data_IF_011451053240
#
_entry.id   IF_011451053240
#
_cell.length_a   1.000
_cell.length_b   1.000
_cell.length_c   1.000
_cell.angle_alpha   90.00
_cell.angle_beta   90.00
_cell.angle_gamma   90.00
#
_symmetry.space_group_name_H-M   'P 1'
#
loop_
_entity.id
_entity.type
_entity.pdbx_description
1 polymer ?
#
# COMPACT_ATOMS: atom_id res chain seq x y z
N UNK A 1 -7.40 -6.37 -18.58
CA UNK A 1 -7.15 -6.07 -17.33
C UNK A 1 -7.57 -4.65 -16.86
N UNK A 2 -7.49 -2.87 -17.06
CA UNK A 2 -8.12 -2.04 -17.07
C UNK A 2 -9.33 -2.36 -16.28
N UNK A 3 -10.82 -3.34 -16.72
CA UNK A 3 -11.88 -3.52 -16.34
C UNK A 3 -11.63 -3.23 -15.13
N UNK A 4 -11.19 -4.57 -14.50
CA UNK A 4 -11.08 -4.96 -13.12
C UNK A 4 -10.65 -4.27 -12.47
N UNK A 5 -9.44 -3.41 -12.71
CA UNK A 5 -8.93 -2.65 -11.86
C UNK A 5 -9.89 -1.62 -11.37
N UNK A 6 -10.36 -0.52 -12.67
CA UNK A 6 -10.96 0.49 -12.23
C UNK A 6 -12.29 0.37 -11.53
N UNK A 7 -12.87 -1.00 -11.93
CA UNK A 7 -14.13 -1.38 -10.82
C UNK A 7 -13.84 -1.59 -9.34
N UNK A 8 -12.29 -1.89 -9.13
CA UNK A 8 -11.85 -2.46 -7.99
C UNK A 8 -11.58 -1.52 -7.11
N UNK A 9 -11.26 -0.33 -7.69
CA UNK A 9 -10.80 1.30 -7.25
C UNK A 9 -12.35 2.22 -6.74
N UNK A 10 -13.13 2.08 -8.12
CA UNK A 10 -14.51 3.13 -7.83
C UNK A 10 -14.90 2.17 -7.07
N UNK A 11 -15.14 0.80 -6.57
CA UNK A 11 -16.02 -0.04 -5.41
C UNK A 11 -15.48 0.11 -3.62
N UNK A 12 -13.89 0.39 -3.87
CA UNK A 12 -13.55 0.90 -2.42
C UNK A 12 -12.05 1.07 -2.53
N UNK A 13 -11.32 1.66 -3.21
CA UNK A 13 -10.01 2.01 -3.80
C UNK A 13 -9.65 2.96 -2.34
N UNK A 14 -8.17 2.59 -1.71
CA UNK A 14 -7.95 3.40 -0.35
C UNK A 14 -7.28 4.67 -0.91
N UNK A 15 -6.85 4.81 -1.64
CA UNK A 15 -5.92 5.77 -2.38
C UNK A 15 -6.65 6.74 -3.49
N UNK A 16 -7.58 6.35 -3.40
CA UNK A 16 -8.67 7.43 -4.45
C UNK A 16 -10.38 7.56 -3.80
N UNK A 17 -11.06 8.39 -4.25
CA UNK A 17 -12.20 8.79 -3.92
C UNK A 17 -13.50 7.26 -4.55
N UNK A 18 -13.97 6.41 -3.59
CA UNK A 18 -14.84 5.37 -4.07
C UNK A 18 -15.78 5.54 -3.00
N UNK A 19 -16.45 3.99 -3.01
CA UNK A 19 -17.89 4.04 -2.98
C UNK A 19 -17.86 3.28 -1.42
N UNK A 20 -16.87 3.23 -0.98
CA UNK A 20 -16.48 1.97 0.25
C UNK A 20 -16.50 0.85 0.63
N UNK A 21 -16.92 0.09 -0.78
CA UNK A 21 -17.24 -1.68 -0.81
C UNK A 21 -16.32 -2.62 -0.80
N UNK A 22 -15.18 -2.15 -0.30
CA UNK A 22 -14.19 -2.75 0.00
C UNK A 22 -13.85 -4.47 -0.21
N UNK A 23 -15.15 -5.12 0.41
CA UNK A 23 -15.04 -6.73 -0.42
C UNK A 23 -15.43 -6.49 -1.83
N UNK A 24 -16.37 -6.09 -2.25
CA UNK A 24 -16.18 -5.85 -3.72
C UNK A 24 -14.73 -5.30 -4.05
N UNK A 25 -14.33 -4.36 -3.54
CA UNK A 25 -13.10 -3.61 -4.57
C UNK A 25 -12.22 -5.05 -4.29
N UNK A 26 -11.91 -5.70 -3.18
CA UNK A 26 -11.21 -6.93 -3.23
C UNK A 26 -11.19 -7.74 -4.70
N UNK A 27 -12.39 -8.29 -4.38
CA UNK A 27 -12.97 -9.53 -4.90
C UNK A 27 -12.48 -9.14 -6.59
N UNK A 28 -12.82 -7.69 -7.14
CA UNK A 28 -12.10 -7.11 -8.75
C UNK A 28 -10.87 -7.25 -8.45
N UNK A 29 -9.69 -6.45 -7.30
CA UNK A 29 -8.50 -6.31 -7.24
C UNK A 29 -8.26 -7.68 -7.51
N UNK A 30 -8.42 -8.80 -6.92
CA UNK A 30 -7.88 -10.42 -6.87
C UNK A 30 -7.58 -10.55 -8.44
N UNK A 31 -9.09 -10.21 -9.22
CA UNK A 31 -8.58 -11.27 -10.45
C UNK A 31 -8.35 -9.98 -11.36
N UNK A 32 -8.23 -8.87 -10.90
CA UNK A 32 -7.01 -8.17 -11.96
C UNK A 32 -5.50 -8.68 -11.55
N UNK A 33 -5.09 -8.85 -10.53
CA UNK A 33 -3.84 -8.91 -9.64
C UNK A 33 -3.29 -10.77 -10.34
N UNK A 34 -4.68 -11.63 -9.94
CA UNK A 34 -4.36 -12.90 -10.96
C UNK A 34 -4.38 -12.87 -12.48
N UNK A 35 -4.99 -11.92 -13.46
CA UNK A 35 -4.44 -11.33 -14.52
C UNK A 35 -2.98 -11.05 -14.82
N UNK A 36 -3.14 -9.71 -14.06
CA UNK A 36 -1.92 -9.48 -14.63
C UNK A 36 -0.69 -10.25 -13.86
N UNK A 37 -0.39 -11.33 -12.84
CA UNK A 37 0.32 -12.40 -12.69
C UNK A 37 0.67 -13.03 -13.43
N UNK A 38 -0.42 -13.89 -14.18
CA UNK A 38 -0.54 -14.83 -15.67
C UNK A 38 0.38 -13.66 -16.72
N UNK A 39 -0.52 -12.45 -17.22
CA UNK A 39 0.73 -11.93 -18.00
C UNK A 39 2.06 -11.68 -17.79
N UNK A 40 2.73 -11.66 -16.53
CA UNK A 40 4.36 -11.07 -15.65
C UNK A 40 4.95 -12.70 -15.76
N UNK A 41 4.30 -13.87 -15.67
CA UNK A 41 5.01 -15.00 -15.73
C UNK A 41 4.95 -15.52 -17.11
N UNK A 42 4.45 -15.67 -18.27
CA UNK A 42 4.52 -15.28 -19.64
C UNK A 42 5.38 -14.41 -20.29
N UNK A 43 5.03 -12.84 -19.71
CA UNK A 43 6.28 -12.06 -20.49
C UNK A 43 6.97 -11.19 -19.44
N UNK A 44 7.55 -11.37 -18.83
CA UNK A 44 8.26 -10.40 -17.66
C UNK A 44 8.93 -9.59 -18.11
N UNK A 45 8.13 -8.49 -17.97
CA UNK A 45 8.65 -7.03 -18.62
C UNK A 45 8.67 -5.91 -17.62
N UNK A 46 9.30 -4.81 -17.77
CA UNK A 46 9.02 -3.73 -16.95
C UNK A 46 7.88 -2.95 -16.60
N UNK A 47 7.24 -3.27 -17.68
CA UNK A 47 5.47 -3.28 -17.85
C UNK A 47 4.70 -4.07 -16.85
N UNK A 48 5.23 -5.13 -17.11
CA UNK A 48 4.29 -6.29 -16.29
C UNK A 48 4.70 -6.15 -14.27
N UNK A 49 5.80 -6.16 -14.21
CA UNK A 49 6.31 -5.38 -12.94
C UNK A 49 5.76 -4.64 -12.41
N UNK A 50 5.44 -3.43 -13.09
CA UNK A 50 4.75 -1.71 -12.87
C UNK A 50 3.08 -2.57 -12.70
N UNK A 51 2.62 -3.19 -13.65
CA UNK A 51 1.06 -3.70 -13.63
C UNK A 51 0.92 -4.49 -12.19
N UNK A 52 2.13 -4.92 -11.93
CA UNK A 52 1.64 -6.35 -10.91
C UNK A 52 1.57 -4.98 -9.59
N UNK A 53 3.14 -4.57 -9.29
CA UNK A 53 3.06 -3.53 -8.24
C UNK A 53 1.70 -2.46 -8.06
N UNK A 54 1.25 -1.84 -8.98
CA UNK A 54 0.21 -0.95 -8.83
C UNK A 54 -1.09 -1.96 -8.55
N UNK A 55 -1.42 -3.00 -8.81
CA UNK A 55 -2.20 -3.83 -8.02
C UNK A 55 -1.69 -4.35 -6.63
N UNK A 56 -1.01 -4.88 -6.32
CA UNK A 56 -0.54 -5.45 -4.93
C UNK A 56 -0.41 -4.54 -3.98
N UNK A 57 -0.29 -3.10 -3.80
CA UNK A 57 -0.41 -2.04 -2.57
C UNK A 57 -1.78 -1.65 -2.26
N UNK A 58 -2.79 -1.08 -3.55
CA UNK A 58 -3.96 -0.51 -3.23
C UNK A 58 -4.49 -2.18 -2.50
N UNK A 59 -4.81 -3.36 -3.20
CA UNK A 59 -5.11 -4.47 -2.38
C UNK A 59 -5.05 -5.04 -1.06
N UNK A 60 -3.35 -4.92 -0.80
CA UNK A 60 -3.17 -4.81 0.39
C UNK A 60 -3.55 -3.75 1.31
N UNK A 61 -3.51 -2.47 0.76
CA UNK A 61 -4.24 -1.39 1.56
C UNK A 61 -6.22 -1.23 1.82
N UNK A 62 -6.63 -2.20 1.22
CA UNK A 62 -8.00 -2.66 1.25
C UNK A 62 -8.19 -2.77 2.71
N UNK A 63 -9.53 -2.41 3.51
CA UNK A 63 -9.75 -2.89 5.19
C UNK A 63 -10.09 -4.52 4.71
N UNK A 64 -9.79 -5.25 6.06
CA UNK A 64 -9.99 -6.39 5.79
C UNK A 64 -10.25 -7.00 7.11
N UNK A 65 -10.91 -8.22 7.19
CA UNK A 65 -11.08 -8.87 8.76
C UNK A 65 -9.95 -9.13 9.50
N UNK A 66 -9.79 -9.40 10.40
CA UNK A 66 -8.59 -9.84 11.42
C UNK A 66 -7.99 -11.10 10.58
N UNK A 67 -8.05 -12.50 10.16
CA UNK A 67 -8.10 -13.33 9.57
C UNK A 67 -7.65 -13.05 8.02
N UNK A 68 -7.66 -11.73 7.35
CA UNK A 68 -6.85 -11.53 6.30
C UNK A 68 -6.28 -10.54 6.52
N UNK A 69 -5.37 -10.07 7.92
CA UNK A 69 -4.27 -9.28 8.14
C UNK A 69 -3.13 -9.33 7.32
N UNK A 70 -2.67 -11.15 7.82
CA UNK A 70 -1.58 -11.44 7.28
C UNK A 70 -1.57 -11.60 5.52
N UNK A 71 -2.22 -11.98 5.03
CA UNK A 71 -2.15 -11.98 3.38
C UNK A 71 -2.05 -10.54 3.09
N UNK A 72 -3.17 -9.46 3.73
CA UNK A 72 -2.91 -8.37 3.25
C UNK A 72 -1.20 -7.45 3.37
N UNK A 73 -1.07 -7.92 4.72
CA UNK A 73 0.93 -7.66 4.97
C UNK A 73 1.68 -7.85 3.90
N UNK A 74 1.44 -9.50 3.07
CA UNK A 74 2.46 -10.21 2.33
C UNK A 74 2.51 -9.29 1.17
N UNK A 75 1.33 -8.74 0.83
CA UNK A 75 0.85 -8.45 -0.57
C UNK A 75 1.52 -6.59 -0.12
N UNK A 76 1.19 -5.76 0.88
CA UNK A 76 2.02 -4.57 1.00
C UNK A 76 3.75 -4.41 0.65
N UNK A 77 3.92 -5.81 1.57
CA UNK A 77 5.76 -6.25 1.51
C UNK A 77 5.69 -6.52 -0.26
N UNK A 78 4.94 -7.58 -0.76
CA UNK A 78 5.45 -7.86 -1.96
C UNK A 78 5.50 -6.57 -3.28
N UNK A 79 4.28 -5.55 -2.65
CA UNK A 79 4.03 -4.71 -3.66
C UNK A 79 5.85 -3.59 -3.53
N UNK A 80 5.72 -3.21 -2.17
CA UNK A 80 6.82 -2.70 -1.83
C UNK A 80 8.53 -3.14 -2.06
N UNK A 81 8.53 -4.18 -2.23
CA UNK A 81 10.02 -5.14 -3.09
C UNK A 81 9.91 -4.84 -4.24
N UNK A 82 8.79 -4.49 -4.83
CA UNK A 82 9.13 -4.55 -6.62
C UNK A 82 8.67 -2.96 -6.81
N UNK A 83 8.41 -1.94 -5.67
CA UNK A 83 8.84 -1.15 -6.19
C UNK A 83 10.16 -0.62 -5.67
N UNK A 84 11.10 -1.11 -5.08
CA UNK A 84 12.63 -0.43 -4.52
C UNK A 84 13.40 -1.28 -5.52
N UNK A 85 13.05 -2.37 -5.71
CA UNK A 85 14.00 -3.09 -7.48
C UNK A 85 14.24 -1.88 -8.76
N UNK A 86 13.02 -1.40 -8.76
CA UNK A 86 12.80 -0.88 -10.27
C UNK A 86 13.43 0.89 -10.49
N UNK A 87 14.15 1.25 -9.27
CA UNK A 87 14.62 2.57 -9.30
C UNK A 87 14.32 4.08 -9.40
N UNK A 88 12.63 3.79 -10.14
CA UNK A 88 11.81 4.64 -10.12
C UNK A 88 10.68 4.92 -8.94
N UNK A 89 11.20 5.32 -7.49
CA UNK A 89 10.39 5.71 -6.50
C UNK A 89 9.12 6.04 -7.00
N UNK A 90 7.62 5.53 -6.95
CA UNK A 90 6.63 6.15 -7.26
C UNK A 90 6.28 6.16 -5.26
N UNK A 91 6.89 7.56 -4.70
CA UNK A 91 7.01 7.96 -3.57
C UNK A 91 5.85 7.55 -2.97
N UNK A 92 4.12 8.32 -3.78
CA UNK A 92 3.08 8.14 -3.57
C UNK A 92 2.86 6.73 -2.97
N UNK A 93 3.15 5.50 -4.14
CA UNK A 93 2.97 4.05 -3.42
C UNK A 93 3.72 3.32 -2.48
N UNK A 94 5.02 3.79 -2.52
CA UNK A 94 5.89 3.19 -1.69
C UNK A 94 5.44 4.04 0.16
N UNK A 95 5.59 5.33 0.17
CA UNK A 95 4.47 5.64 1.68
C UNK A 95 3.19 4.90 1.50
N UNK A 96 2.42 4.80 0.65
CA UNK A 96 1.48 4.04 0.95
C UNK A 96 1.34 2.56 1.34
N UNK A 97 2.37 1.82 0.58
CA UNK A 97 2.74 0.48 1.00
C UNK A 97 3.41 0.08 2.30
N UNK A 98 4.16 1.18 3.02
CA UNK A 98 4.89 0.75 4.78
C UNK A 98 4.00 1.77 5.21
N UNK A 99 3.41 2.58 5.09
CA UNK A 99 2.01 3.28 5.78
C UNK A 99 0.86 1.90 5.87
N UNK A 100 0.23 1.52 5.60
CA UNK A 100 -1.05 0.45 5.29
C UNK A 100 -0.48 -0.77 6.25
N UNK A 101 1.53 -1.37 5.78
CA UNK A 101 2.01 -1.88 6.23
C UNK A 101 2.05 -1.73 7.67
N UNK A 102 2.12 -0.39 8.70
CA UNK A 102 2.30 -0.38 10.04
C UNK A 102 0.71 -0.83 10.58
N UNK A 103 -0.42 -0.18 9.90
CA UNK A 103 -1.96 -0.04 10.01
C UNK A 103 -2.10 -1.47 10.61
N UNK A 104 -1.42 -3.13 9.43
CA UNK A 104 -1.84 -3.87 9.56
C UNK A 104 -0.93 -4.68 10.81
N UNK A 105 0.29 -4.41 10.71
CA UNK A 105 1.27 -4.81 12.24
C UNK A 105 0.61 -4.24 13.10
N UNK A 106 -0.12 -3.03 13.03
CA UNK A 106 -0.62 -2.44 14.56
C UNK A 106 -1.78 -3.40 15.28
N UNK A 107 -2.75 -3.66 13.96
CA UNK A 107 -3.69 -4.54 14.57
C UNK A 107 -3.27 -6.02 14.91
N UNK A 108 -2.46 -6.56 13.90
CA UNK A 108 -1.69 -7.94 14.51
C UNK A 108 -1.40 -7.76 15.71
N UNK A 109 -1.03 -6.93 16.57
CA UNK A 109 -0.24 -6.38 17.92
C UNK A 109 1.56 -6.46 17.63
N UNK A 110 1.73 -6.62 16.87
CA UNK A 110 3.01 -6.42 15.97
C UNK A 110 3.72 -4.75 16.43
N UNK A 111 3.56 -4.08 17.41
CA UNK A 111 4.31 -2.96 17.47
C UNK A 111 5.18 -1.99 17.01
N UNK A 112 5.96 -3.50 17.67
CA UNK A 112 7.84 -3.30 17.38
C UNK A 112 7.88 -2.84 15.87
N UNK A 113 7.26 -3.72 14.80
CA UNK A 113 7.54 -3.89 13.59
C UNK A 113 6.55 -2.38 12.98
N UNK A 114 5.29 -2.26 13.36
CA UNK A 114 4.95 -1.34 12.72
C UNK A 114 4.85 0.26 12.63
N UNK A 115 6.05 0.06 14.05
CA UNK A 115 6.42 1.44 14.08
C UNK A 115 7.78 1.82 13.10
N UNK A 116 8.65 0.50 12.82
CA UNK A 116 9.49 0.44 11.38
C UNK A 116 8.58 0.76 10.35
N UNK A 117 7.46 0.07 10.11
CA UNK A 117 7.12 0.51 8.43
C UNK A 117 6.86 2.05 8.54
N UNK A 118 5.85 2.57 9.94
CA UNK A 118 5.90 4.02 9.85
C UNK A 118 6.75 5.11 9.76
N UNK A 119 7.75 4.56 10.22
CA UNK A 119 9.30 5.29 9.88
C UNK A 119 9.56 5.36 8.45
N UNK A 120 9.76 4.03 8.04
CA UNK A 120 10.09 3.99 6.47
C UNK A 120 9.28 5.24 5.79
N UNK A 121 8.00 4.68 6.21
CA UNK A 121 6.85 6.16 5.46
C UNK A 121 6.96 7.69 5.48
N UNK A 122 7.49 7.87 6.96
CA UNK A 122 7.59 9.04 7.18
C UNK A 122 8.69 9.50 6.47
N UNK A 123 10.15 8.88 6.33
CA UNK A 123 11.03 9.17 5.71
C UNK A 123 10.61 9.84 4.16
N UNK A 124 10.64 8.80 3.55
CA UNK A 124 10.21 9.28 1.86
C UNK A 124 9.33 10.41 2.02
N UNK A 125 8.15 10.35 2.72
CA UNK A 125 7.50 11.78 2.82
C UNK A 125 8.35 12.83 3.12
N UNK A 126 9.50 12.92 3.64
CA UNK A 126 9.82 13.81 4.15
C UNK A 126 10.94 14.33 3.60
N UNK A 127 11.78 13.26 2.83
CA UNK A 127 12.39 13.66 1.04
C UNK A 127 11.55 14.30 0.14
N UNK A 128 10.28 14.14 0.01
CA UNK A 128 9.43 14.33 -0.97
C UNK A 128 9.15 16.46 -0.40
N UNK A 129 8.61 16.23 0.84
CA UNK A 129 8.62 17.69 1.34
C UNK A 129 10.20 18.44 1.30
N UNK A 130 11.19 18.09 1.25
CA UNK A 130 12.28 18.64 0.89
C UNK A 130 12.64 18.91 -0.28
N UNK A 131 11.99 18.31 -1.46
CA UNK A 131 12.49 18.41 -2.60
C UNK A 131 10.86 19.67 -3.36
N UNK A 132 9.84 19.61 -2.61
CA UNK A 132 8.28 20.37 -2.69
C UNK A 132 7.93 20.35 -1.23
N UNK A 133 8.20 21.54 -1.09
CA UNK A 133 7.39 22.07 0.02
C UNK A 133 6.24 22.05 0.09
N UNK A 134 5.26 22.22 -0.83
CA UNK A 134 3.97 22.58 -1.18
C UNK A 134 3.47 21.04 -1.68
N UNK A 135 4.01 19.93 -1.08
CA UNK A 135 3.20 18.86 -1.81
C UNK A 135 2.18 18.35 0.18
N UNK A 136 0.62 18.41 -0.76
CA UNK A 136 -0.30 18.24 0.33
C UNK A 136 0.00 16.87 0.75
N UNK A 137 -0.43 15.95 -0.40
CA UNK A 137 -0.07 14.48 -0.44
C UNK A 137 1.25 14.14 0.87
N UNK A 138 2.53 14.47 0.52
CA UNK A 138 3.42 14.35 1.21
C UNK A 138 2.99 14.58 2.89
N UNK A 139 2.48 16.10 3.24
CA UNK A 139 2.19 16.13 4.18
C UNK A 139 1.40 15.94 4.93
N UNK A 140 0.39 15.38 4.21
CA UNK A 140 -0.71 14.50 4.84
C UNK A 140 -0.06 13.07 5.56
N UNK A 141 0.54 12.44 4.33
CA UNK A 141 1.57 10.97 4.50
C UNK A 141 2.63 11.21 6.22
N UNK A 142 3.26 12.68 6.21
CA UNK A 142 3.82 12.72 7.39
C UNK A 142 3.01 12.67 8.63
N UNK A 143 1.99 13.13 8.42
CA UNK A 143 1.01 13.34 9.80
C UNK A 143 0.36 12.01 10.29
N UNK A 144 -0.51 11.39 8.79
CA UNK A 144 -0.95 10.05 8.83
C UNK A 144 0.44 8.67 9.34
N UNK A 145 1.64 9.19 9.40
CA UNK A 145 2.88 8.29 9.64
C UNK A 145 3.48 8.28 10.96
N UNK A 146 3.20 9.86 11.58
CA UNK A 146 3.80 10.18 12.78
C UNK A 146 2.20 9.52 14.02
N UNK A 147 0.79 9.85 13.31
CA UNK A 147 -0.27 9.55 13.86
C UNK A 147 0.37 7.58 14.07
N UNK A 148 0.66 7.35 13.37
CA UNK A 148 0.48 5.52 13.22
C UNK A 148 1.65 4.84 14.32
N UNK A 149 2.90 5.95 14.58
CA UNK A 149 4.05 5.76 15.15
C UNK A 149 3.40 6.19 16.31
N UNK A 150 2.75 6.43 16.93
CA UNK A 150 2.17 7.71 18.86
C UNK A 150 1.18 6.17 18.69
N UNK A 151 -0.03 5.61 18.31
CA UNK A 151 -0.75 4.80 18.11
C UNK A 151 0.10 3.70 18.78
N UNK A 152 0.82 3.20 17.64
CA UNK A 152 1.44 1.47 18.03
C UNK A 152 2.62 1.89 19.60
N UNK A 153 3.51 3.04 19.86
CA UNK A 153 3.96 3.32 20.93
C UNK A 153 2.96 3.17 22.03
N UNK A 154 1.75 3.80 22.23
CA UNK A 154 0.67 3.58 23.60
C UNK A 154 0.74 2.41 23.67
N UNK A 155 -0.02 1.34 22.57
CA UNK A 155 -0.42 0.04 22.43
C UNK A 155 0.52 -0.81 23.14
N UNK A 156 2.07 -0.33 22.50
CA UNK A 156 2.87 -1.41 23.20
C UNK A 156 3.02 -1.58 24.28
N UNK A 157 2.89 -0.61 25.11
CA UNK A 157 2.97 -0.54 27.01
C UNK A 157 2.11 -1.08 27.69
#
# INVERSE_FOLDING_TARGET
MLSYEHYGYLQGGPLVASLGRTEVARTYMKKALEAAGANAADRPTSSSAAELRGLLIPLGALDVPPSGLAESLAELRRGAGLLARNGVTDGTLAIAAHEYAGRRLTAMGRYTEAIAEHRVALGIAEQFLTAHPDDHAARRSVLDANAGIARARTLAR
#
